data_IF_868567548060
#
_entry.id   IF_868567548060
#
_cell.length_a   1.000
_cell.length_b   1.000
_cell.length_c   1.000
_cell.angle_alpha   90.00
_cell.angle_beta   90.00
_cell.angle_gamma   90.00
#
_symmetry.space_group_name_H-M   'P 1'
#
loop_
_entity.id
_entity.type
_entity.pdbx_description
1 polymer ?
#
# COMPACT_ATOMS: atom_id res chain seq x y z
N UNK A 1 18.70 -4.12 0.03
CA UNK A 1 17.10 -4.37 1.00
C UNK A 1 16.38 -3.15 0.35
N UNK A 2 16.87 -1.85 0.74
CA UNK A 2 16.34 -0.72 0.23
C UNK A 2 15.44 -0.95 -0.76
N UNK A 3 16.08 -0.67 -2.24
CA UNK A 3 15.47 -1.07 -3.79
C UNK A 3 14.40 -1.86 -3.93
N UNK A 4 14.23 -3.11 -3.38
CA UNK A 4 13.32 -4.00 -3.27
C UNK A 4 12.16 -3.65 -2.78
N UNK A 5 12.47 -2.64 -1.74
CA UNK A 5 11.44 -2.29 -0.66
C UNK A 5 10.45 -1.34 -1.24
N UNK A 6 10.92 -0.31 -2.59
CA UNK A 6 10.74 0.53 -3.48
C UNK A 6 9.45 -0.32 -4.25
N UNK A 7 10.61 -1.04 -4.80
CA UNK A 7 9.54 -1.73 -6.09
C UNK A 7 8.52 -2.59 -5.48
N UNK A 8 8.27 -3.22 -4.26
CA UNK A 8 7.07 -3.56 -4.06
C UNK A 8 5.93 -2.61 -3.31
N UNK A 9 6.67 -1.44 -3.01
CA UNK A 9 5.46 -0.25 -2.34
C UNK A 9 4.78 0.19 -3.83
N UNK A 10 5.58 -0.40 -4.99
CA UNK A 10 5.14 0.47 -6.60
C UNK A 10 4.98 1.91 -6.09
N UNK A 11 3.60 2.16 -6.95
CA UNK A 11 3.24 3.59 -6.97
C UNK A 11 2.56 4.49 -5.91
N UNK A 12 2.54 3.56 -5.11
CA UNK A 12 2.58 4.47 -3.80
C UNK A 12 3.29 4.77 -2.84
N UNK A 13 4.56 4.09 -3.17
CA UNK A 13 5.87 4.10 -2.33
C UNK A 13 6.07 5.51 -2.58
N UNK A 14 6.49 5.77 -4.71
CA UNK A 14 7.01 7.07 -5.04
C UNK A 14 5.86 7.96 -4.81
N UNK A 15 4.36 7.79 -4.72
CA UNK A 15 3.83 8.85 -4.46
C UNK A 15 3.92 9.49 -3.37
N UNK A 16 3.81 8.33 -2.15
CA UNK A 16 4.28 8.64 -0.55
C UNK A 16 6.09 9.82 -0.56
N UNK A 17 6.64 9.00 -0.98
CA UNK A 17 8.42 9.61 -1.10
C UNK A 17 7.91 11.23 -1.32
N UNK A 18 7.54 11.57 -2.67
CA UNK A 18 7.35 13.00 -3.35
C UNK A 18 6.22 13.52 -2.05
N UNK A 19 5.69 13.04 -1.77
CA UNK A 19 4.26 14.27 -0.48
C UNK A 19 5.33 14.33 0.59
N UNK A 20 6.23 12.80 1.22
CA UNK A 20 7.07 13.57 2.45
C UNK A 20 8.32 14.48 1.39
N UNK A 21 8.57 13.77 0.81
CA UNK A 21 9.81 15.67 0.23
C UNK A 21 9.34 16.99 -0.04
N UNK A 22 8.00 16.92 -0.40
CA UNK A 22 7.17 18.18 0.08
C UNK A 22 6.98 18.86 1.22
N UNK A 23 6.27 17.82 1.85
CA UNK A 23 6.27 18.04 3.21
C UNK A 23 7.71 18.69 4.33
N UNK A 24 8.53 17.78 3.81
CA UNK A 24 10.27 18.47 4.49
C UNK A 24 10.63 19.93 3.89
N UNK A 25 10.17 20.09 2.78
CA UNK A 25 10.62 21.38 2.00
C UNK A 25 10.00 22.42 2.75
N UNK A 26 8.49 22.15 3.18
CA UNK A 26 7.27 23.26 3.61
C UNK A 26 7.76 23.44 5.36
N UNK A 27 8.26 22.14 5.80
CA UNK A 27 9.04 22.36 7.38
C UNK A 27 10.09 23.31 7.81
N UNK A 28 10.35 23.87 8.47
CA UNK A 28 11.33 24.44 9.40
C UNK A 28 12.40 24.25 9.10
N UNK A 29 12.35 22.99 9.16
CA UNK A 29 13.86 22.13 8.95
C UNK A 29 14.71 22.31 7.97
N UNK A 30 15.60 23.14 7.68
CA UNK A 30 16.26 22.73 6.76
C UNK A 30 17.31 21.67 6.47
N UNK A 31 16.87 20.84 5.93
CA UNK A 31 17.70 19.98 5.60
C UNK A 31 18.01 20.02 4.29
N UNK A 32 19.29 19.86 4.27
CA UNK A 32 19.91 19.91 3.11
C UNK A 32 19.29 18.72 1.78
N UNK A 33 19.91 18.84 0.42
CA UNK A 33 19.08 18.14 -0.10
C UNK A 33 19.02 16.67 -0.31
N UNK A 34 20.71 15.96 -0.12
CA UNK A 34 20.85 14.97 0.18
C UNK A 34 20.57 14.33 1.35
N UNK A 35 20.21 14.56 2.66
CA UNK A 35 19.59 14.22 3.67
C UNK A 35 18.08 14.49 3.52
N UNK A 36 17.55 15.73 2.83
CA UNK A 36 16.15 15.77 3.05
C UNK A 36 16.00 14.66 1.90
N UNK A 37 16.11 13.80 0.60
CA UNK A 37 16.29 12.54 -0.05
C UNK A 37 16.15 11.07 0.61
N UNK A 38 17.07 11.44 1.96
CA UNK A 38 16.83 9.95 2.75
C UNK A 38 15.86 9.86 3.48
N UNK A 39 15.44 11.04 3.85
CA UNK A 39 14.20 11.37 4.92
C UNK A 39 13.17 10.82 3.92
N UNK A 40 12.84 11.18 2.56
CA UNK A 40 11.75 11.27 2.24
C UNK A 40 11.22 9.49 1.96
N UNK A 41 12.06 8.83 2.14
CA UNK A 41 12.15 7.61 1.53
C UNK A 41 11.79 6.96 3.25
N UNK A 42 11.92 7.32 4.48
CA UNK A 42 11.62 6.28 5.62
C UNK A 42 10.44 6.32 5.90
N UNK A 43 9.63 6.96 5.46
CA UNK A 43 7.77 6.83 5.94
C UNK A 43 7.78 5.09 4.91
N UNK A 44 8.08 5.30 3.59
CA UNK A 44 7.82 3.99 2.78
C UNK A 44 8.24 2.49 3.39
N UNK A 45 9.58 2.92 3.95
CA UNK A 45 9.98 1.62 4.74
C UNK A 45 10.01 1.69 5.82
N UNK A 46 9.41 2.54 6.53
CA UNK A 46 8.34 2.47 8.01
C UNK A 46 6.88 1.49 7.10
N UNK A 47 6.34 2.12 6.48
CA UNK A 47 5.14 1.62 6.29
C UNK A 47 4.97 -0.01 5.62
N UNK A 48 6.33 -0.33 5.01
CA UNK A 48 6.13 -1.72 4.14
C UNK A 48 6.44 -2.59 5.19
N UNK A 49 7.41 -2.61 6.72
CA UNK A 49 7.96 -2.92 7.53
C UNK A 49 6.26 -3.52 8.55
N UNK A 50 5.56 -2.22 8.64
CA UNK A 50 4.10 -2.36 9.15
C UNK A 50 3.05 -3.10 8.23
N UNK A 51 2.83 -2.78 6.87
CA UNK A 51 2.16 -4.06 6.20
C UNK A 51 2.63 -5.16 6.50
N UNK A 52 3.79 -5.73 6.37
CA UNK A 52 4.65 -7.19 6.54
C UNK A 52 4.14 -7.81 8.15
N UNK A 53 4.62 -6.58 9.11
CA UNK A 53 4.09 -7.30 10.50
C UNK A 53 2.83 -7.38 10.71
N UNK A 54 1.78 -6.58 9.67
CA UNK A 54 0.48 -6.70 9.98
C UNK A 54 -0.38 -7.08 8.94
N UNK A 55 0.20 -7.97 8.45
CA UNK A 55 -0.22 -8.48 7.29
C UNK A 55 -2.04 -9.09 7.28
N UNK A 56 -2.19 -9.90 7.78
CA UNK A 56 -3.15 -9.91 8.45
C UNK A 56 -4.29 -9.41 8.29
N UNK A 57 -4.00 -8.37 9.96
CA UNK A 57 -5.85 -7.97 10.54
C UNK A 57 -5.75 -6.57 9.61
N UNK A 58 -4.65 -6.19 8.20
CA UNK A 58 -5.11 -5.26 7.24
C UNK A 58 -5.42 -5.89 6.04
N UNK A 59 -5.20 -6.96 5.91
CA UNK A 59 -5.77 -7.80 4.93
C UNK A 59 -7.38 -8.07 5.34
N UNK A 60 -7.41 -8.43 6.45
CA UNK A 60 -9.17 -8.45 7.03
C UNK A 60 -9.95 -7.30 6.77
N UNK A 61 -9.33 -6.19 7.28
CA UNK A 61 -9.67 -4.53 7.43
C UNK A 61 -10.03 -4.28 5.86
N UNK A 62 -9.31 -4.76 5.08
CA UNK A 62 -9.32 -3.87 3.72
C UNK A 62 -10.00 -4.72 2.64
N UNK A 63 -10.12 -6.18 3.08
CA UNK A 63 -10.47 -7.00 2.07
C UNK A 63 -12.00 -7.36 2.45
N UNK A 64 -12.30 -7.02 3.94
CA UNK A 64 -13.54 -7.37 4.68
C UNK A 64 -13.56 -8.38 5.21
N UNK A 65 -14.35 -8.55 6.58
CA UNK A 65 -14.84 -9.97 7.57
C UNK A 65 -14.97 -11.21 6.85
N UNK A 66 -15.85 -10.99 5.67
CA UNK A 66 -16.70 -12.10 5.37
C UNK A 66 -15.94 -12.48 4.26
N UNK A 67 -14.51 -12.49 3.37
CA UNK A 67 -13.72 -12.55 2.67
C UNK A 67 -12.55 -13.73 2.71
N UNK A 68 -12.09 -13.63 3.93
CA UNK A 68 -11.05 -14.31 5.01
C UNK A 68 -11.04 -15.61 5.06
N UNK A 69 -12.82 -15.47 5.99
CA UNK A 69 -12.97 -17.31 6.72
C UNK A 69 -13.10 -17.93 5.44
N UNK A 70 -13.58 -17.68 4.20
CA UNK A 70 -13.76 -18.57 3.42
C UNK A 70 -12.40 -18.96 2.95
N UNK A 71 -11.37 -17.97 2.36
CA UNK A 71 -10.08 -17.92 2.02
C UNK A 71 -9.35 -18.69 2.37
N UNK A 72 -8.96 -18.64 4.18
CA UNK A 72 -7.91 -19.57 5.48
C UNK A 72 -8.44 -20.37 5.84
N UNK A 73 -10.00 -20.59 5.63
CA UNK A 73 -10.80 -22.00 6.58
C UNK A 73 -10.59 -23.22 5.23
N UNK A 74 -10.52 -22.94 3.69
CA UNK A 74 -10.30 -23.44 2.27
C UNK A 74 -8.88 -23.79 2.29
N UNK A 75 -8.07 -22.77 2.57
CA UNK A 75 -6.84 -23.12 2.35
C UNK A 75 -5.93 -23.85 3.48
N UNK A 76 -6.94 -24.00 4.74
CA UNK A 76 -6.52 -25.54 5.99
C UNK A 76 -6.57 -26.55 5.74
N UNK A 77 -8.21 -26.07 5.47
CA UNK A 77 -8.57 -27.53 5.02
C UNK A 77 -8.11 -28.63 3.98
N UNK A 78 -7.50 -27.76 2.58
CA UNK A 78 -7.13 -28.30 1.51
C UNK A 78 -5.34 -28.96 2.18
N UNK A 79 -4.85 -27.62 2.42
CA UNK A 79 -3.01 -28.04 3.09
C UNK A 79 -3.45 -29.33 3.88
N UNK A 80 -4.03 -30.44 3.48
CA UNK A 80 -3.79 -31.60 4.18
C UNK A 80 -2.12 -32.13 4.11
N UNK A 81 -1.54 -31.84 5.48
CA UNK A 81 -0.10 -32.11 5.81
C UNK A 81 0.96 -31.67 5.06
N UNK A 82 1.56 -30.23 5.23
CA UNK A 82 2.84 -30.18 5.05
C UNK A 82 4.01 -30.34 4.17
N UNK A 83 3.58 -31.22 2.99
CA UNK A 83 4.38 -31.41 1.93
C UNK A 83 4.11 -31.49 0.32
N UNK A 84 2.63 -31.07 -0.03
CA UNK A 84 2.60 -31.10 -1.62
C UNK A 84 3.16 -29.42 -2.01
N UNK A 85 3.07 -28.63 -1.06
CA UNK A 85 4.01 -27.14 -2.00
C UNK A 85 4.94 -27.08 -2.30
N UNK A 86 6.27 -27.92 -1.87
CA UNK A 86 7.79 -27.88 -2.54
C UNK A 86 8.03 -28.47 -3.94
N UNK A 87 7.45 -29.48 -4.87
CA UNK A 87 7.59 -30.00 -5.86
C UNK A 87 7.15 -29.16 -7.34
N UNK A 88 6.65 -27.63 -7.55
CA UNK A 88 6.27 -27.52 -8.19
C UNK A 88 6.66 -25.73 -7.87
N UNK A 89 8.03 -25.70 -8.67
CA UNK A 89 8.62 -24.32 -9.18
C UNK A 89 7.41 -23.27 -9.89
N UNK A 90 6.80 -23.55 -10.68
CA UNK A 90 5.83 -23.18 -11.50
C UNK A 90 4.73 -22.34 -11.04
N UNK A 91 4.23 -22.73 -9.59
CA UNK A 91 3.19 -23.02 -8.91
C UNK A 91 3.48 -21.74 -7.79
N UNK A 92 5.21 -21.39 -7.26
CA UNK A 92 5.87 -21.02 -6.59
C UNK A 92 5.68 -19.26 -7.27
N UNK A 93 6.24 -18.97 -8.03
CA UNK A 93 6.41 -18.16 -8.58
C UNK A 93 5.18 -17.46 -8.85
N UNK A 94 4.40 -18.22 -9.18
CA UNK A 94 2.52 -17.36 -9.75
C UNK A 94 2.15 -17.22 -7.87
N UNK A 95 2.42 -17.54 -7.01
CA UNK A 95 2.28 -17.47 -5.81
C UNK A 95 2.92 -16.15 -5.19
N UNK A 96 4.42 -16.01 -5.38
CA UNK A 96 5.18 -15.33 -5.10
C UNK A 96 4.99 -13.76 -6.17
N UNK A 97 4.52 -13.58 -7.01
CA UNK A 97 4.39 -12.80 -7.91
C UNK A 97 2.37 -12.15 -7.24
N UNK A 98 1.83 -12.91 -7.08
CA UNK A 98 0.85 -12.38 -6.44
C UNK A 98 0.59 -12.04 -5.16
N UNK A 99 1.71 -12.86 -3.89
CA UNK A 99 1.34 -11.77 -2.73
C UNK A 99 2.68 -10.46 -3.39
N UNK A 100 3.40 -10.42 -3.89
CA UNK A 100 4.06 -9.08 -4.22
C UNK A 100 2.99 -8.46 -4.52
N UNK A 101 2.47 -8.71 -5.79
CA UNK A 101 1.15 -7.72 -6.04
C UNK A 101 -0.05 -6.94 -4.95
N UNK A 102 -0.40 -7.93 -4.38
CA UNK A 102 -1.30 -7.49 -3.00
C UNK A 102 -0.66 -7.35 -2.03
N UNK A 103 0.98 -7.02 -1.93
CA UNK A 103 1.41 -6.42 -0.66
C UNK A 103 1.28 -5.11 -1.39
N UNK A 104 2.12 -4.58 -2.89
CA UNK A 104 2.18 -2.97 -3.33
C UNK A 104 0.77 -2.45 -3.33
N UNK A 105 -0.61 -2.89 -3.31
CA UNK A 105 -1.99 -2.15 -3.25
C UNK A 105 -2.23 -2.15 -2.34
N UNK A 106 -2.12 -3.31 -1.34
CA UNK A 106 -2.06 -2.66 -0.15
C UNK A 106 -1.76 -1.32 0.64
N UNK A 107 -0.47 -0.91 0.28
CA UNK A 107 0.29 -0.02 0.63
C UNK A 107 -0.22 1.30 -0.18
N UNK A 108 -0.80 0.92 -1.77
CA UNK A 108 -1.54 1.71 -2.43
C UNK A 108 -2.49 2.67 -1.68
N UNK A 109 -3.20 1.95 -1.05
CA UNK A 109 -4.58 1.75 -0.48
C UNK A 109 -4.51 3.09 0.71
N UNK A 110 -3.32 2.35 1.23
CA UNK A 110 -3.00 2.85 2.74
C UNK A 110 -2.40 4.47 2.29
N UNK A 111 -1.86 4.51 1.58
CA UNK A 111 -1.08 5.61 0.93
C UNK A 111 -2.39 6.66 0.69
N UNK A 112 -2.88 6.19 0.03
CA UNK A 112 -4.25 7.11 -0.82
C UNK A 112 -4.88 7.77 0.43
N UNK A 113 -5.24 6.65 0.96
CA UNK A 113 -6.07 7.02 2.29
C UNK A 113 -5.17 8.08 3.44
N UNK A 114 -4.36 8.24 3.54
CA UNK A 114 -3.29 8.88 4.47
C UNK A 114 -3.25 10.46 3.59
N UNK A 115 -2.98 10.56 2.86
CA UNK A 115 -2.60 11.53 1.53
C UNK A 115 -3.75 12.09 1.32
N UNK A 116 -4.92 11.38 1.17
CA UNK A 116 -6.05 12.71 0.98
C UNK A 116 -6.91 13.27 2.12
N UNK A 117 -6.08 12.67 3.20
CA UNK A 117 -6.53 13.29 4.67
C UNK A 117 -5.93 14.73 4.98
N UNK A 118 -4.76 14.14 4.61
CA UNK A 118 -3.82 15.02 5.34
C UNK A 118 -3.74 16.27 3.57
N UNK A 119 -4.05 16.09 2.80
CA UNK A 119 -3.50 16.90 1.84
C UNK A 119 -4.73 18.28 1.73
N UNK A 120 -5.68 18.37 2.48
CA UNK A 120 -6.44 19.37 2.65
C UNK A 120 -6.01 20.25 3.87
N UNK A 121 -5.51 19.65 4.71
CA UNK A 121 -4.58 20.37 6.06
C UNK A 121 -3.27 20.92 6.45
N UNK A 122 -2.83 20.26 5.01
CA UNK A 122 -1.46 20.99 4.29
C UNK A 122 -1.97 22.04 3.62
N UNK A 123 -2.38 22.11 2.71
CA UNK A 123 -2.82 23.00 2.12
C UNK A 123 -3.46 23.86 2.74
N UNK A 124 -4.44 23.74 3.64
CA UNK A 124 -4.32 24.96 4.82
C UNK A 124 -3.64 25.73 5.55
N UNK A 125 -2.70 25.09 5.66
CA UNK A 125 -1.54 25.63 6.89
C UNK A 125 -0.45 26.28 5.56
N UNK A 126 -0.63 26.12 4.37
CA UNK A 126 0.45 27.11 3.46
C UNK A 126 -0.26 28.43 2.59
N UNK A 127 -1.75 27.68 2.28
CA UNK A 127 -2.30 28.68 1.49
C UNK A 127 -3.57 28.93 1.88
N UNK A 128 -3.79 28.63 3.33
CA UNK A 128 -5.47 28.72 3.53
C UNK A 128 -6.45 28.20 3.33
N UNK A 129 -7.98 29.11 2.72
CA UNK A 129 -8.93 28.24 2.61
C UNK A 129 -8.78 27.99 1.31
N UNK A 130 -7.72 28.95 0.42
CA UNK A 130 -7.80 28.32 -1.19
C UNK A 130 -6.89 27.09 -0.88
N UNK A 131 -5.71 27.09 -0.41
CA UNK A 131 -5.33 25.72 -0.38
C UNK A 131 -6.01 24.04 0.55
N UNK A 132 -6.44 24.74 1.13
CA UNK A 132 -7.72 24.04 1.68
C UNK A 132 -8.18 23.14 0.40
N UNK A 133 -9.41 24.03 -0.54
CA UNK A 133 -10.09 23.78 -1.75
C UNK A 133 -8.91 23.34 -2.10
N UNK A 134 -8.03 22.94 -2.74
CA UNK A 134 -7.48 22.82 -3.86
C UNK A 134 -6.94 21.23 -3.13
N UNK A 135 -6.14 21.40 -1.93
CA UNK A 135 -6.23 19.86 -1.16
C UNK A 135 -7.03 19.19 -1.18
N UNK A 136 -8.21 19.27 -1.14
CA UNK A 136 -9.46 18.26 -1.18
C UNK A 136 -9.58 17.56 -2.65
N UNK A 137 -9.52 18.73 -3.67
CA UNK A 137 -9.52 18.07 -5.04
C UNK A 137 -8.61 17.25 -5.62
N UNK A 138 -7.20 17.65 -4.63
CA UNK A 138 -5.96 16.70 -5.10
C UNK A 138 -6.36 15.80 -4.37
N UNK A 139 -6.78 15.60 -2.94
CA UNK A 139 -7.15 14.80 -2.21
C UNK A 139 -8.32 13.18 -2.80
N UNK A 140 -9.42 14.29 -3.15
CA UNK A 140 -10.01 13.32 -3.72
C UNK A 140 -9.49 12.68 -5.49
N UNK A 141 -8.56 12.85 -5.91
CA UNK A 141 -8.50 12.75 -7.41
C UNK A 141 -6.86 11.56 -6.48
N UNK A 142 -5.85 11.36 -5.61
CA UNK A 142 -5.42 10.55 -4.62
C UNK A 142 -6.05 9.30 -4.80
N UNK A 143 -7.56 9.93 -3.82
CA UNK A 143 -8.66 8.51 -3.16
C UNK A 143 -9.08 7.69 -4.61
N UNK A 144 -9.21 8.40 -5.07
CA UNK A 144 -9.68 8.12 -6.73
C UNK A 144 -8.37 6.82 -7.24
N UNK A 145 -7.43 7.58 -7.77
CA UNK A 145 -6.22 6.47 -8.16
C UNK A 145 -5.89 5.85 -7.52
N UNK A 146 -5.51 5.88 -6.29
CA UNK A 146 -4.65 5.06 -5.26
C UNK A 146 -5.74 4.21 -4.39
N UNK A 147 -6.71 4.63 -3.73
CA UNK A 147 -8.19 3.62 -3.09
C UNK A 147 -9.12 3.21 -3.67
N UNK A 148 -9.60 3.57 -4.36
CA UNK A 148 -11.09 3.10 -5.14
C UNK A 148 -10.63 2.00 -6.30
N UNK A 149 -9.58 2.67 -7.26
CA UNK A 149 -8.67 1.62 -8.42
C UNK A 149 -8.39 0.68 -8.10
N UNK A 150 -7.52 1.09 -6.92
CA UNK A 150 -6.90 -0.35 -6.42
C UNK A 150 -7.72 -1.36 -5.77
N UNK A 151 -8.64 -0.99 -4.85
CA UNK A 151 -9.58 -1.97 -3.86
C UNK A 151 -10.20 -2.64 -4.75
N UNK A 152 -10.67 -2.51 -6.26
CA UNK A 152 -11.62 -3.07 -7.48
C UNK A 152 -10.69 -4.31 -7.91
N UNK A 153 -8.99 -3.43 -8.00
CA UNK A 153 -8.48 -4.56 -8.45
C UNK A 153 -8.31 -5.65 -7.96
N UNK A 154 -7.48 -4.94 -6.27
CA UNK A 154 -7.61 -6.03 -5.39
C UNK A 154 -8.42 -7.67 -5.08
N UNK A 155 -9.80 -6.60 -5.38
CA UNK A 155 -11.07 -7.69 -5.41
C UNK A 155 -10.93 -8.77 -6.64
N UNK A 156 -10.54 -8.41 -7.46
CA UNK A 156 -10.62 -9.15 -8.95
C UNK A 156 -9.12 -10.27 -8.64
N UNK A 157 -7.96 -9.76 -8.11
CA UNK A 157 -6.99 -10.82 -7.91
C UNK A 157 -7.33 -12.05 -6.54
N UNK A 158 -8.14 -11.62 -5.43
CA UNK A 158 -8.45 -12.50 -4.32
C UNK A 158 -9.52 -13.17 -5.38
N UNK A 159 -10.30 -13.05 -5.98
CA UNK A 159 -11.67 -13.50 -6.82
C UNK A 159 -10.92 -14.70 -7.77
N UNK A 160 -9.40 -14.36 -8.34
CA UNK A 160 -9.18 -15.42 -9.44
C UNK A 160 -8.29 -16.43 -8.31
N UNK A 161 -7.82 -16.41 -7.60
CA UNK A 161 -6.97 -16.82 -6.18
C UNK A 161 -8.04 -17.71 -5.55
N UNK A 162 -9.20 -17.28 -5.50
CA UNK A 162 -9.79 -18.37 -4.22
C UNK A 162 -10.69 -19.31 -6.32
N UNK A 163 -10.00 -18.92 -7.31
CA UNK A 163 -10.97 -20.39 -8.34
C UNK A 163 -9.58 -21.22 -8.60
N UNK A 164 -8.78 -20.93 -8.13
CA UNK A 164 -7.32 -21.46 -8.10
C UNK A 164 -6.88 -22.29 -7.03
N UNK A 165 -7.37 -22.11 -5.73
CA UNK A 165 -7.75 -23.19 -5.24
C UNK A 165 -9.71 -23.31 -5.14
#
# INVERSE_FOLDING_TARGET
MVLGTIEEAGVGGTALAVYTYALLEISPINLGYRPQLLYSIVPIVVLVLLIDSFNDPIMKRIAGKEFLSNVHDDVRDEVGDEQFYYDHEDKQEKIDDLDKKSVGRVVNIIVGVVMSLTLPVIGFIRYEILGAVVGILIGIAVAYVLVIRQRSKLRNIISELSRLY
#
